data_IF_453520057677
#
_entry.id   IF_453520057677
#
_cell.length_a   1.000
_cell.length_b   1.000
_cell.length_c   1.000
_cell.angle_alpha   90.00
_cell.angle_beta   90.00
_cell.angle_gamma   90.00
#
_symmetry.space_group_name_H-M   'P 1'
#
loop_
_entity.id
_entity.type
_entity.pdbx_description
1 polymer ?
#
# COMPACT_ATOMS: atom_id res chain seq x y z
N UNK A 1 -22.16 10.37 1.81
CA UNK A 1 -21.51 10.55 1.08
C UNK A 1 -21.39 11.71 0.41
N UNK A 2 -19.83 12.10 0.20
CA UNK A 2 -19.21 13.46 -0.25
C UNK A 2 -18.39 13.16 -1.71
N UNK A 3 -18.54 13.71 -2.29
CA UNK A 3 -17.62 13.60 -3.77
C UNK A 3 -16.92 14.95 -3.66
N UNK A 4 -15.69 15.21 -3.95
CA UNK A 4 -15.29 16.01 -4.81
C UNK A 4 -14.76 16.34 -5.90
N UNK A 5 -15.52 17.51 -6.93
CA UNK A 5 -15.28 17.77 -8.06
C UNK A 5 -13.98 18.58 -8.31
N UNK A 6 -12.98 18.55 -9.12
CA UNK A 6 -11.96 18.80 -9.52
C UNK A 6 -12.54 19.14 -10.65
N UNK A 7 -11.97 21.00 -11.31
CA UNK A 7 -12.25 21.18 -12.31
C UNK A 7 -11.37 20.86 -13.46
N UNK A 8 -11.19 20.53 -14.48
CA UNK A 8 -10.04 20.03 -15.32
C UNK A 8 -10.64 19.85 -17.00
N UNK A 9 -9.77 20.61 -17.36
CA UNK A 9 -10.56 20.57 -18.82
C UNK A 9 -9.22 19.80 -19.26
N UNK A 10 -9.40 19.43 -20.43
CA UNK A 10 -8.52 18.06 -21.18
C UNK A 10 -8.58 18.41 -22.57
N UNK A 11 -8.20 17.59 -23.26
CA UNK A 11 -7.88 17.58 -24.73
C UNK A 11 -9.27 16.84 -25.01
N UNK A 12 -9.93 16.11 -24.64
CA UNK A 12 -10.96 15.32 -24.76
C UNK A 12 -12.69 15.99 -23.98
N UNK A 13 -12.19 16.93 -23.88
CA UNK A 13 -13.57 17.80 -23.10
C UNK A 13 -12.53 18.91 -22.68
N UNK A 14 -13.60 20.12 -22.77
CA UNK A 14 -13.57 21.78 -22.93
C UNK A 14 -13.95 22.06 -21.35
N UNK A 15 -15.07 21.36 -21.26
CA UNK A 15 -15.65 21.45 -19.77
C UNK A 15 -16.12 19.68 -18.55
N UNK A 16 -14.62 19.80 -18.55
CA UNK A 16 -14.63 18.58 -17.59
C UNK A 16 -14.69 18.72 -16.24
N UNK A 17 -14.69 17.44 -15.18
CA UNK A 17 -13.74 17.19 -13.66
C UNK A 17 -13.85 15.98 -13.42
N UNK A 18 -12.88 15.71 -12.35
CA UNK A 18 -12.35 14.64 -11.94
C UNK A 18 -12.77 14.91 -10.74
N UNK A 19 -13.97 13.31 -10.09
CA UNK A 19 -14.32 12.70 -9.20
C UNK A 19 -13.46 12.60 -8.74
N UNK A 20 -13.28 13.22 -7.09
CA UNK A 20 -12.70 12.13 -6.16
C UNK A 20 -13.74 11.39 -5.53
N UNK A 21 -13.79 10.71 -5.11
CA UNK A 21 -14.94 9.90 -4.34
C UNK A 21 -14.62 9.55 -2.82
N UNK A 22 -15.46 10.40 -1.69
CA UNK A 22 -14.87 10.06 -0.51
C UNK A 22 -16.65 10.34 0.41
N UNK A 23 -16.20 9.24 0.83
CA UNK A 23 -17.80 8.86 1.85
C UNK A 23 -17.00 9.04 3.22
N UNK A 24 -18.16 9.96 4.28
CA UNK A 24 -17.58 10.33 5.40
C UNK A 24 -18.93 9.82 6.29
N UNK A 25 -18.59 8.68 7.37
CA UNK A 25 -19.97 8.34 8.03
C UNK A 25 -19.25 9.50 9.33
N UNK A 26 -19.84 10.18 10.03
CA UNK A 26 -19.95 10.76 11.11
C UNK A 26 -20.67 11.18 12.15
N UNK A 27 -20.72 10.19 13.17
CA UNK A 27 -21.73 10.20 14.95
C UNK A 27 -20.60 9.81 16.14
N UNK A 28 -21.16 10.97 16.86
CA UNK A 28 -20.32 11.21 17.88
C UNK A 28 -18.90 11.73 17.76
N UNK A 29 -18.25 11.52 19.35
CA UNK A 29 -16.79 12.23 19.45
C UNK A 29 -15.76 11.74 19.81
N UNK A 30 -15.97 10.24 18.75
CA UNK A 30 -15.02 9.31 18.51
C UNK A 30 -13.43 10.08 17.63
N UNK A 31 -12.57 9.19 17.60
CA UNK A 31 -11.57 9.30 16.67
C UNK A 31 -11.83 9.03 15.41
N UNK A 32 -10.77 10.05 14.41
CA UNK A 32 -10.93 10.49 13.24
C UNK A 32 -10.36 9.02 12.60
N UNK A 33 -10.52 8.02 11.76
CA UNK A 33 -10.35 7.15 11.27
C UNK A 33 -10.26 7.34 9.38
N UNK A 34 -9.05 7.04 8.48
CA UNK A 34 -9.10 7.56 7.26
C UNK A 34 -8.41 6.51 6.56
N UNK A 35 -9.46 5.59 5.64
CA UNK A 35 -8.83 4.71 4.83
C UNK A 35 -8.65 4.95 3.91
N UNK A 36 -7.34 5.29 2.99
CA UNK A 36 -7.27 5.48 1.34
C UNK A 36 -6.64 4.70 0.92
N UNK A 37 -7.00 4.25 -0.28
CA UNK A 37 -6.49 3.20 -1.58
C UNK A 37 -6.68 3.70 -2.77
N UNK A 38 -6.07 3.28 -3.91
CA UNK A 38 -6.19 3.76 -5.54
C UNK A 38 -4.92 4.67 -5.91
N UNK A 39 -4.18 5.03 -4.40
CA UNK A 39 -2.93 5.53 -4.45
C UNK A 39 -2.30 5.41 -6.11
N UNK A 40 -2.04 4.01 -6.45
CA UNK A 40 -1.35 3.33 -7.58
C UNK A 40 -2.64 2.91 -8.31
N UNK A 41 -2.90 2.89 -9.51
CA UNK A 41 -4.74 2.59 -9.99
C UNK A 41 -4.43 1.16 -10.61
N UNK A 42 -3.59 0.32 -10.40
CA UNK A 42 -3.35 -0.78 -10.63
C UNK A 42 -3.34 -2.01 -9.47
N UNK A 43 -3.26 -1.08 -8.49
CA UNK A 43 -3.78 -1.81 -7.49
C UNK A 43 -4.90 -1.93 -6.79
N UNK A 44 -5.87 -3.16 -6.28
CA UNK A 44 -7.10 -3.50 -6.62
C UNK A 44 -8.18 -4.52 -4.45
N UNK A 45 -6.89 -4.06 -4.12
CA UNK A 45 -7.53 -5.39 -2.85
C UNK A 45 -7.94 -3.72 -2.03
N UNK A 46 -7.27 -2.42 -1.67
CA UNK A 46 -7.53 -1.42 -0.89
C UNK A 46 -9.02 -1.31 -1.77
N UNK A 47 -9.11 -0.78 -3.01
CA UNK A 47 -10.68 0.08 -3.55
C UNK A 47 -11.53 -0.71 -3.10
N UNK A 48 -11.37 -2.44 -3.45
CA UNK A 48 -12.70 -2.86 -3.33
C UNK A 48 -12.88 -2.95 -2.24
N UNK A 49 -12.09 -3.19 -0.95
CA UNK A 49 -12.37 -3.54 0.48
C UNK A 49 -13.17 -2.13 0.54
N UNK A 50 -12.72 -0.89 0.29
CA UNK A 50 -13.41 0.34 0.97
C UNK A 50 -14.75 1.06 0.39
N UNK A 51 -14.94 0.24 -0.72
CA UNK A 51 -16.25 0.33 -1.84
C UNK A 51 -17.21 -0.98 -1.14
N UNK A 52 -16.85 -1.93 -0.75
CA UNK A 52 -17.44 -2.66 -0.29
C UNK A 52 -18.14 -2.64 2.09
N UNK A 53 -16.91 -1.59 2.17
CA UNK A 53 -16.98 -1.11 3.63
C UNK A 53 -18.05 -0.06 3.51
N UNK A 54 -17.75 0.57 2.34
CA UNK A 54 -18.76 2.24 2.31
C UNK A 54 -20.42 1.40 2.06
N UNK A 55 -20.62 0.84 1.64
CA UNK A 55 -22.35 -0.43 1.27
C UNK A 55 -22.39 -0.95 2.58
N UNK A 56 -21.19 -1.33 3.82
CA UNK A 56 -21.85 -2.29 4.58
C UNK A 56 -22.01 -1.37 6.03
N UNK A 57 -21.13 -0.42 6.27
CA UNK A 57 -21.14 0.69 7.62
C UNK A 57 -22.85 1.07 7.52
N UNK A 58 -23.18 1.22 8.66
CA UNK A 58 -24.23 1.90 9.13
C UNK A 58 -24.10 3.09 10.46
N UNK A 59 -24.32 4.13 9.61
CA UNK A 59 -23.94 5.58 10.27
C UNK A 59 -23.82 5.07 12.35
N UNK A 60 -25.13 4.84 12.62
CA UNK A 60 -25.63 4.20 13.72
C UNK A 60 -24.89 3.61 14.58
N UNK A 61 -24.32 2.62 13.81
CA UNK A 61 -23.07 1.66 14.53
C UNK A 61 -21.71 2.74 14.56
N UNK A 62 -21.57 3.64 14.29
CA UNK A 62 -20.21 4.70 14.69
C UNK A 62 -20.24 5.50 15.94
N UNK A 63 -19.27 5.19 16.47
CA UNK A 63 -18.70 6.12 17.19
C UNK A 63 -17.19 6.89 17.13
N UNK A 64 -17.79 8.26 16.09
CA UNK A 64 -16.71 8.92 15.86
C UNK A 64 -16.70 9.45 14.17
N UNK A 65 -15.86 9.43 13.92
CA UNK A 65 -15.49 9.57 12.19
C UNK A 65 -14.77 9.08 11.53
N UNK A 66 -15.27 8.32 10.21
CA UNK A 66 -14.87 7.34 8.85
C UNK A 66 -14.67 7.79 7.70
N UNK A 67 -13.49 8.06 7.31
CA UNK A 67 -13.27 8.89 5.68
C UNK A 67 -13.08 7.48 5.37
N UNK A 68 -13.81 7.39 3.79
CA UNK A 68 -13.55 6.22 3.01
C UNK A 68 -12.99 7.22 1.81
N UNK A 69 -11.38 6.71 0.91
CA UNK A 69 -11.38 7.25 -0.03
C UNK A 69 -10.93 6.40 -0.92
N UNK A 70 -11.94 5.30 -1.57
CA UNK A 70 -11.44 4.10 -2.42
C UNK A 70 -10.62 4.15 -3.31
N UNK A 71 -10.37 5.54 -3.99
CA UNK A 71 -10.04 5.98 -5.63
C UNK A 71 -9.23 6.88 -5.17
N UNK A 72 -8.26 7.24 -4.85
CA UNK A 72 -7.58 8.72 -4.30
C UNK A 72 -7.06 9.32 -5.72
N UNK A 73 -5.94 8.45 -6.50
CA UNK A 73 -6.09 8.26 -8.05
C UNK A 73 -6.79 8.10 -9.07
N UNK A 74 -8.04 8.16 -9.25
CA UNK A 74 -8.97 8.12 -9.94
C UNK A 74 -8.95 7.96 -11.68
N UNK A 75 -7.88 8.96 -11.86
CA UNK A 75 -7.93 8.48 -13.45
C UNK A 75 -6.54 7.59 -13.58
N UNK A 76 -5.58 6.92 -12.51
CA UNK A 76 -4.72 6.43 -12.47
C UNK A 76 -5.84 4.53 -12.30
N UNK A 77 -6.59 4.51 -11.66
CA UNK A 77 -7.71 3.81 -11.41
C UNK A 77 -8.21 3.39 -12.49
N UNK A 78 -8.83 4.22 -13.65
CA UNK A 78 -9.55 4.04 -14.65
C UNK A 78 -9.26 3.52 -15.69
N UNK A 79 -7.64 3.81 -16.11
CA UNK A 79 -6.43 3.44 -16.75
C UNK A 79 -6.16 1.98 -16.31
N UNK A 80 -6.16 1.44 -15.33
CA UNK A 80 -5.63 0.17 -14.40
C UNK A 80 -4.29 0.17 -14.75
N UNK A 81 -3.04 2.07 -14.32
CA UNK A 81 -2.30 2.29 -14.71
C UNK A 81 -1.46 2.78 -12.75
N UNK A 82 -0.10 2.84 -12.89
CA UNK A 82 0.32 3.02 -11.54
C UNK A 82 0.23 4.54 -11.48
N UNK A 83 0.69 4.99 -12.68
CA UNK A 83 1.22 6.18 -12.91
C UNK A 83 -0.60 7.06 -12.90
N UNK A 84 -0.90 8.32 -12.72
CA UNK A 84 -2.22 9.36 -13.18
C UNK A 84 -1.87 9.33 -15.29
N UNK A 85 -2.71 9.04 -15.82
CA UNK A 85 -2.76 9.59 -17.21
C UNK A 85 -2.94 10.73 -17.62
N UNK A 86 -3.05 11.25 -17.16
CA UNK A 86 -3.74 12.64 -17.26
C UNK A 86 -2.19 13.66 -16.60
N UNK A 87 -1.01 13.36 -16.22
CA UNK A 87 0.05 14.26 -15.77
C UNK A 87 1.08 13.43 -15.72
N UNK A 88 1.07 12.05 -15.78
CA UNK A 88 2.16 10.94 -15.60
C UNK A 88 2.64 11.07 -14.92
N UNK A 89 2.29 11.58 -13.38
CA UNK A 89 2.82 11.59 -12.29
C UNK A 89 2.45 9.98 -11.07
N UNK A 90 3.03 10.00 -10.14
CA UNK A 90 3.12 9.19 -9.20
C UNK A 90 2.59 10.20 -8.38
N UNK A 91 1.55 9.35 -7.93
CA UNK A 91 0.71 10.20 -6.45
C UNK A 91 1.34 10.04 -5.02
N UNK A 92 1.80 8.91 -4.70
CA UNK A 92 2.87 8.87 -3.58
C UNK A 92 4.25 9.23 -3.92
N UNK A 93 4.54 10.34 -5.03
CA UNK A 93 5.99 10.91 -4.98
C UNK A 93 6.08 12.37 -5.17
N UNK A 94 4.58 12.90 -4.92
CA UNK A 94 4.28 14.34 -5.01
C UNK A 94 3.49 15.47 -3.91
N UNK A 95 3.65 14.09 -2.71
CA UNK A 95 2.94 15.00 -1.40
C UNK A 95 4.11 15.92 -0.79
N UNK A 96 3.74 16.97 -0.45
CA UNK A 96 2.24 17.56 -0.17
C UNK A 96 1.26 18.10 -0.84
N UNK A 97 1.64 18.02 -2.33
CA UNK A 97 1.12 18.91 -3.67
C UNK A 97 1.32 20.15 -3.64
N UNK A 98 0.69 20.72 -4.90
CA UNK A 98 0.32 21.85 -5.25
C UNK A 98 -1.10 22.46 -5.45
N UNK A 99 -1.84 23.23 -4.56
CA UNK A 99 -3.29 23.73 -5.21
C UNK A 99 -3.29 24.33 -6.96
N UNK A 100 -2.32 24.77 -7.34
CA UNK A 100 -1.92 25.80 -8.43
C UNK A 100 -1.34 24.57 -9.38
N UNK A 101 -0.86 23.36 -8.96
CA UNK A 101 0.16 22.44 -9.77
C UNK A 101 -1.19 21.83 -10.98
N UNK A 102 -0.59 20.63 -11.16
CA UNK A 102 -1.23 19.44 -11.76
C UNK A 102 -2.33 18.81 -11.23
N UNK A 103 -3.17 17.78 -11.98
CA UNK A 103 -4.65 17.44 -11.48
C UNK A 103 -4.16 16.67 -10.21
N UNK A 104 -3.29 15.57 -10.20
CA UNK A 104 -2.60 14.58 -9.41
C UNK A 104 -1.88 15.95 -8.23
N UNK A 105 -1.02 16.86 -8.38
CA UNK A 105 -0.74 17.55 -7.23
C UNK A 105 -1.72 18.56 -6.67
N UNK A 106 -3.14 18.95 -6.96
CA UNK A 106 -4.05 19.20 -6.57
C UNK A 106 -4.88 18.19 -5.67
N UNK A 107 -4.75 17.34 -5.90
CA UNK A 107 -5.39 16.13 -5.42
C UNK A 107 -4.68 15.49 -4.25
N UNK A 108 -2.88 15.83 -4.23
CA UNK A 108 -2.52 14.98 -3.41
C UNK A 108 -2.54 16.84 -1.90
N UNK A 109 -2.44 17.54 -2.75
CA UNK A 109 -2.71 19.13 -1.85
C UNK A 109 -4.08 19.09 -1.19
N UNK A 110 -5.21 18.83 -1.51
CA UNK A 110 -6.47 18.37 -1.16
C UNK A 110 -6.18 17.57 0.70
N UNK A 111 -5.74 16.11 -0.14
CA UNK A 111 -5.41 15.05 0.78
C UNK A 111 -4.34 15.78 2.21
N UNK A 112 -3.46 16.20 1.79
CA UNK A 112 -2.42 16.99 3.19
C UNK A 112 -2.94 18.41 3.99
N UNK A 113 -4.18 19.43 2.47
CA UNK A 113 -4.31 20.32 3.70
C UNK A 113 -6.11 20.12 4.15
N UNK A 114 -6.86 19.17 3.71
CA UNK A 114 -7.99 19.06 3.92
C UNK A 114 -8.26 17.35 4.78
N UNK A 115 -7.57 16.38 4.50
CA UNK A 115 -7.88 15.05 4.89
C UNK A 115 -6.63 14.89 6.31
N UNK A 116 -5.39 14.69 6.23
CA UNK A 116 -4.83 15.02 7.38
C UNK A 116 -4.84 15.78 8.53
N UNK A 117 -4.96 17.03 8.54
CA UNK A 117 -5.52 17.63 9.71
C UNK A 117 -6.63 17.20 10.29
N UNK A 118 -7.12 16.54 9.88
CA UNK A 118 -8.80 16.23 10.41
C UNK A 118 -8.91 14.39 10.67
N UNK A 119 -7.43 13.62 10.42
CA UNK A 119 -7.53 12.55 10.62
C UNK A 119 -6.79 12.17 11.87
N UNK A 120 -6.83 11.40 13.09
CA UNK A 120 -6.25 11.04 13.64
C UNK A 120 -5.32 9.70 13.67
N UNK A 121 -6.08 8.60 12.58
CA UNK A 121 -5.18 7.75 12.02
C UNK A 121 -5.12 7.47 10.61
N UNK A 122 -4.42 6.95 9.64
CA UNK A 122 -4.99 7.09 8.12
C UNK A 122 -4.32 5.68 8.27
N UNK A 123 -4.74 5.17 6.97
CA UNK A 123 -4.60 3.67 6.65
C UNK A 123 -4.26 3.93 5.41
N UNK A 124 -3.22 3.86 4.45
CA UNK A 124 -2.53 4.00 2.77
C UNK A 124 -2.79 2.43 2.38
N UNK A 125 -3.94 1.56 1.66
CA UNK A 125 -3.72 0.05 1.25
C UNK A 125 -3.37 -0.07 -0.21
N UNK A 126 -2.27 -0.43 0.20
CA UNK A 126 -1.57 -1.10 -0.94
C UNK A 126 -1.60 -1.89 -1.35
N UNK A 127 -0.80 -2.64 -2.72
CA UNK A 127 -0.64 -4.00 -2.99
C UNK A 127 0.36 -3.68 -4.44
N UNK A 128 0.95 -4.91 -4.39
CA UNK A 128 2.12 -4.81 -5.84
C UNK A 128 1.97 -4.08 -7.10
N UNK A 129 0.86 -4.04 -7.50
CA UNK A 129 0.16 -3.20 -8.67
C UNK A 129 0.56 -4.83 -9.86
N UNK A 130 1.14 -4.04 -10.57
CA UNK A 130 1.35 -4.79 -11.78
C UNK A 130 3.01 -5.58 -12.38
N UNK A 131 3.97 -4.57 -10.96
CA UNK A 131 5.27 -5.17 -11.19
C UNK A 131 6.04 -5.82 -10.30
N UNK A 132 5.15 -5.89 -8.99
CA UNK A 132 5.53 -6.97 -7.68
C UNK A 132 4.34 -7.96 -7.50
N UNK A 133 4.26 -8.47 -6.40
CA UNK A 133 3.53 -9.81 -5.97
C UNK A 133 3.82 -10.22 -4.50
N UNK A 134 3.67 -9.53 -3.42
CA UNK A 134 3.61 -9.73 -1.60
C UNK A 134 3.06 -10.63 -1.39
N UNK A 135 3.43 -11.30 0.02
CA UNK A 135 2.80 -12.28 0.71
C UNK A 135 2.35 -11.13 0.97
N UNK A 136 0.78 -11.18 1.94
CA UNK A 136 -0.09 -10.02 2.58
C UNK A 136 0.60 -9.47 4.06
N UNK A 137 0.72 -8.39 4.15
CA UNK A 137 1.57 -7.55 5.06
C UNK A 137 1.27 -6.13 5.13
N UNK A 138 0.81 -6.06 6.50
CA UNK A 138 0.63 -4.53 7.51
C UNK A 138 1.96 -3.58 7.59
N UNK A 139 2.31 -2.98 7.62
CA UNK A 139 3.78 -2.39 7.78
C UNK A 139 3.88 -0.59 8.35
N UNK A 140 4.76 -0.61 8.62
CA UNK A 140 5.10 0.41 10.01
C UNK A 140 6.46 1.35 9.47
N UNK A 141 6.76 2.29 9.62
CA UNK A 141 8.10 2.69 9.78
C UNK A 141 9.12 2.75 10.91
N UNK A 142 10.15 2.46 11.01
CA UNK A 142 10.48 3.06 12.55
C UNK A 142 10.81 4.60 12.65
N UNK A 143 10.03 4.84 13.66
CA UNK A 143 9.84 6.42 14.08
C UNK A 143 10.34 6.72 15.25
N UNK A 144 11.07 8.20 15.65
CA UNK A 144 12.11 8.46 16.31
C UNK A 144 10.92 8.98 17.97
N UNK A 145 9.72 9.06 17.95
CA UNK A 145 8.46 9.50 18.98
C UNK A 145 8.08 8.18 19.20
N UNK A 146 8.80 7.57 20.34
CA UNK A 146 8.28 6.32 20.43
C UNK A 146 6.67 5.93 21.36
N UNK A 147 6.12 7.32 21.21
CA UNK A 147 4.41 7.09 21.54
C UNK A 147 3.57 6.90 20.07
N UNK A 148 4.07 7.40 19.49
CA UNK A 148 3.88 7.56 18.25
C UNK A 148 4.16 6.37 17.62
N UNK A 149 5.12 5.29 17.43
CA UNK A 149 5.98 4.28 17.29
C UNK A 149 4.72 3.28 17.77
N UNK A 150 4.49 3.03 19.12
CA UNK A 150 3.75 2.37 19.75
C UNK A 150 2.74 2.04 19.35
N UNK A 151 2.09 3.57 19.06
CA UNK A 151 0.75 3.83 18.34
C UNK A 151 0.05 3.05 17.22
N UNK A 152 1.33 3.34 16.04
CA UNK A 152 1.06 2.36 14.71
C UNK A 152 1.34 1.24 15.30
N UNK A 153 2.33 1.03 15.40
CA UNK A 153 2.29 -0.87 15.78
C UNK A 153 1.14 -1.31 15.99
N UNK A 154 0.37 -0.82 17.29
CA UNK A 154 -0.83 -1.49 17.68
C UNK A 154 -1.90 -1.44 16.38
N UNK A 155 -1.93 -0.31 15.82
CA UNK A 155 -2.78 -0.30 14.46
C UNK A 155 -2.47 -1.59 13.47
N UNK A 156 -1.03 -1.53 13.25
CA UNK A 156 -0.66 -2.50 12.18
C UNK A 156 -1.39 -3.76 12.75
N UNK A 157 -0.91 -4.45 14.01
CA UNK A 157 -1.10 -5.66 14.59
C UNK A 157 -2.75 -5.74 14.31
N UNK A 158 -3.28 -4.87 15.01
CA UNK A 158 -4.92 -4.63 14.97
C UNK A 158 -5.73 -4.85 13.44
N UNK A 159 -4.68 -4.49 12.53
CA UNK A 159 -5.38 -4.73 11.12
C UNK A 159 -4.71 -6.23 11.17
N UNK A 160 -4.40 -7.31 11.30
CA UNK A 160 -4.30 -8.61 11.20
C UNK A 160 -3.92 -9.06 10.00
N UNK A 161 -3.16 -8.67 9.36
CA UNK A 161 -2.49 -9.16 8.30
C UNK A 161 -1.35 -10.67 8.52
N UNK A 162 -1.32 -11.13 7.83
CA UNK A 162 -0.38 -12.59 7.89
C UNK A 162 0.84 -12.15 8.49
N UNK A 163 1.23 -10.74 8.09
CA UNK A 163 2.59 -10.48 8.12
C UNK A 163 2.60 -9.24 8.50
N UNK A 164 3.65 -8.47 9.90
CA UNK A 164 3.36 -7.65 10.33
C UNK A 164 5.40 -6.46 10.04
N UNK A 165 5.35 -6.09 9.26
CA UNK A 165 6.72 -5.13 8.88
C UNK A 165 7.20 -4.27 10.04
N UNK A 166 8.01 -3.79 10.31
CA UNK A 166 8.84 -2.91 10.46
C UNK A 166 9.70 -2.48 9.41
N UNK A 167 10.09 -1.28 9.00
CA UNK A 167 10.89 -0.89 7.49
C UNK A 167 11.40 0.57 8.36
N UNK A 168 12.75 0.63 7.82
CA UNK A 168 13.02 2.14 7.78
C UNK A 168 12.90 2.87 6.38
N UNK A 169 12.26 4.05 6.95
CA UNK A 169 12.28 4.75 5.38
C UNK A 169 13.66 4.61 4.67
N UNK A 170 13.29 4.47 3.14
CA UNK A 170 14.00 4.79 2.50
C UNK A 170 14.17 5.90 1.37
N UNK A 171 12.88 6.28 0.95
CA UNK A 171 12.55 7.27 0.42
C UNK A 171 11.57 8.43 0.84
N UNK A 172 12.08 9.08 1.63
CA UNK A 172 11.23 10.20 2.70
C UNK A 172 10.79 11.33 1.23
N UNK A 173 10.82 11.42 0.33
CA UNK A 173 9.98 12.46 -0.91
C UNK A 173 8.55 12.50 -1.12
N UNK A 174 8.30 13.19 -0.91
CA UNK A 174 6.63 12.96 -1.41
C UNK A 174 6.07 11.62 -1.45
N UNK A 175 6.22 11.35 -0.13
CA UNK A 175 4.90 10.10 0.02
C UNK A 175 4.15 10.41 1.00
N UNK A 176 2.94 9.91 1.13
CA UNK A 176 2.05 10.19 1.84
C UNK A 176 2.27 9.85 3.21
N UNK A 177 2.75 8.83 3.37
CA UNK A 177 3.60 8.51 5.14
C UNK A 177 4.30 8.98 6.05
N UNK A 178 5.29 9.92 4.82
CA UNK A 178 6.13 10.55 5.77
C UNK A 178 5.64 11.99 6.47
N UNK A 179 4.68 12.36 5.22
CA UNK A 179 3.40 13.44 5.36
C UNK A 179 2.91 13.34 6.81
N UNK A 180 2.27 11.84 7.06
CA UNK A 180 1.29 12.18 7.72
C UNK A 180 2.18 11.62 8.82
N UNK A 181 3.26 11.13 9.02
CA UNK A 181 4.46 10.56 10.42
C UNK A 181 5.02 11.78 10.57
N UNK A 182 5.38 12.86 9.85
CA UNK A 182 5.98 14.21 10.27
C UNK A 182 4.76 14.93 10.80
N UNK A 183 3.40 14.91 10.84
CA UNK A 183 2.20 15.64 11.34
C UNK A 183 1.79 15.03 12.63
N UNK A 184 2.55 14.57 13.33
CA UNK A 184 2.33 13.53 14.71
C UNK A 184 1.25 12.66 14.39
N UNK A 185 0.89 12.08 13.64
CA UNK A 185 -0.35 11.36 12.95
C UNK A 185 -0.06 10.10 13.31
N UNK A 186 -0.99 9.01 13.23
CA UNK A 186 -0.62 7.56 13.30
C UNK A 186 -1.37 7.36 12.04
N UNK A 187 0.16 6.51 11.20
CA UNK A 187 0.23 6.24 9.99
C UNK A 187 0.50 4.08 10.23
N UNK A 188 -0.63 3.88 8.81
CA UNK A 188 -0.21 2.70 8.71
C UNK A 188 -0.31 2.07 6.83
N UNK A 189 0.81 1.23 6.78
CA UNK A 189 0.69 1.12 5.07
C UNK A 189 0.63 -0.49 5.04
N UNK A 190 0.41 -0.74 3.82
CA UNK A 190 -0.36 -2.32 3.57
C UNK A 190 0.26 -2.67 2.13
N UNK A 191 0.76 -4.23 1.84
CA UNK A 191 0.65 -4.82 0.64
C UNK A 191 0.09 -5.91 0.62
N UNK A 192 -0.55 -6.30 0.26
CA UNK A 192 -1.81 -7.19 0.16
C UNK A 192 -2.46 -7.98 -1.16
N UNK A 193 -0.87 -8.60 -1.77
CA UNK A 193 -0.62 -9.17 -3.33
C UNK A 193 -0.13 -8.31 -4.11
N UNK A 194 -0.49 -8.35 -5.65
CA UNK A 194 -0.07 -7.77 -6.69
C UNK A 194 -0.63 -8.84 -7.57
N UNK A 195 0.36 -8.19 -8.77
CA UNK A 195 -0.02 -9.25 -10.08
C UNK A 195 -0.85 -7.71 -11.25
N UNK A 196 -1.22 -7.06 -10.42
CA UNK A 196 -2.26 -6.53 -11.12
C UNK A 196 -3.62 -7.12 -11.01
N UNK A 197 -4.17 -7.57 -9.93
CA UNK A 197 -5.58 -8.60 -9.74
C UNK A 197 -5.70 -8.26 -8.12
N UNK A 198 -7.02 -8.65 -7.47
CA UNK A 198 -7.04 -9.18 -6.54
C UNK A 198 -7.76 -10.60 -6.43
N UNK A 199 -7.05 -11.13 -4.85
CA UNK A 199 -7.56 -12.72 -4.80
C UNK A 199 -8.67 -12.39 -3.25
N UNK A 200 -9.53 -13.59 -3.48
CA UNK A 200 -10.69 -13.98 -2.32
C UNK A 200 -9.44 -13.59 -0.89
N UNK A 201 -8.60 -14.08 -0.77
CA UNK A 201 -7.89 -13.91 0.20
C UNK A 201 -7.30 -12.75 0.37
N UNK A 202 -6.77 -12.12 -0.57
CA UNK A 202 -6.32 -10.52 -0.34
C UNK A 202 -7.67 -9.71 -0.11
N UNK A 203 -8.75 -10.06 -0.85
CA UNK A 203 -9.70 -8.61 -0.64
C UNK A 203 -10.07 -9.03 0.85
N UNK A 204 -10.30 -10.42 1.40
CA UNK A 204 -10.76 -10.70 2.62
C UNK A 204 -10.10 -9.94 4.22
N UNK A 205 -8.73 -10.57 3.75
CA UNK A 205 -7.38 -9.80 4.39
C UNK A 205 -7.85 -8.27 4.95
N UNK A 206 -7.72 -7.03 3.30
CA UNK A 206 -8.21 -5.92 3.57
C UNK A 206 -9.32 -5.28 3.74
N UNK A 207 -10.78 -6.23 3.39
CA UNK A 207 -11.72 -5.93 4.44
C UNK A 207 -11.98 -6.57 5.92
N UNK A 208 -11.21 -7.60 6.09
CA UNK A 208 -11.46 -7.62 7.56
C UNK A 208 -10.46 -6.84 8.43
N UNK A 209 -9.46 -6.20 8.08
CA UNK A 209 -8.14 -5.53 8.12
C UNK A 209 -8.56 -4.39 8.83
N UNK A 210 -10.04 -3.47 7.59
CA UNK A 210 -10.08 -2.52 7.94
C UNK A 210 -11.59 -1.89 8.77
N UNK A 211 -12.39 -3.42 9.01
CA UNK A 211 -13.25 -3.72 10.02
C UNK A 211 -12.76 -3.86 11.52
N UNK A 212 -11.27 -4.25 11.55
CA UNK A 212 -10.37 -4.91 12.73
C UNK A 212 -9.60 -3.69 13.35
N UNK A 213 -9.23 -2.61 12.27
CA UNK A 213 -9.13 -1.60 13.39
C UNK A 213 -10.36 -0.43 13.29
N UNK A 214 -11.29 -0.27 12.61
CA UNK A 214 -12.50 0.39 13.69
C UNK A 214 -12.58 -0.02 14.57
N UNK A 215 -12.83 -1.26 14.96
CA UNK A 215 -12.85 -1.90 16.22
C UNK A 215 -12.34 -1.49 17.37
N UNK A 216 -10.79 -1.90 16.98
CA UNK A 216 -9.52 -1.89 17.85
C UNK A 216 -9.58 -0.18 18.25
N UNK A 217 -10.04 0.61 17.75
CA UNK A 217 -10.08 2.24 18.06
C UNK A 217 -11.27 2.75 18.25
N UNK A 218 -12.38 1.85 19.31
CA UNK A 218 -13.75 1.89 19.66
C UNK A 218 -15.06 2.52 18.66
N UNK A 219 -14.26 2.52 17.22
CA UNK A 219 -15.13 3.33 16.43
C UNK A 219 -16.19 2.55 15.75
N UNK A 220 -16.31 1.13 16.19
CA UNK A 220 -17.19 0.18 15.80
C UNK A 220 -17.21 -0.61 16.83
N UNK A 221 -18.82 -1.03 17.24
CA UNK A 221 -18.51 -2.19 18.45
C UNK A 221 -18.28 -3.42 18.12
N UNK A 222 -17.37 -4.28 18.34
CA UNK A 222 -17.43 -5.57 18.35
C UNK A 222 -15.95 -6.40 18.50
N UNK A 223 -15.54 -7.45 18.42
CA UNK A 223 -14.41 -7.83 19.22
C UNK A 223 -13.61 -7.79 17.83
N UNK A 224 -12.41 -7.60 18.00
CA UNK A 224 -11.10 -6.99 16.70
C UNK A 224 -10.91 -9.29 16.23
N UNK A 225 -10.84 -9.41 15.03
CA UNK A 225 -10.65 -10.58 14.58
C UNK A 225 -9.22 -10.55 14.52
N UNK A 226 -8.40 -11.19 15.38
CA UNK A 226 -7.18 -11.47 15.18
C UNK A 226 -6.41 -12.91 14.44
N UNK A 227 -5.56 -12.62 13.67
CA UNK A 227 -5.01 -14.42 13.38
C UNK A 227 -3.52 -13.96 13.92
N UNK A 228 -2.79 -14.89 14.01
CA UNK A 228 -1.76 -14.79 14.67
C UNK A 228 -0.72 -14.22 12.80
N UNK A 229 -0.14 -13.22 13.78
CA UNK A 229 0.56 -12.51 12.48
C UNK A 229 2.40 -12.95 12.75
N UNK A 230 2.99 -12.56 11.90
CA UNK A 230 4.55 -13.32 11.75
C UNK A 230 5.20 -11.38 11.62
N UNK A 231 6.40 -11.36 12.81
CA UNK A 231 6.94 -10.28 12.85
C UNK A 231 8.13 -9.99 11.79
N UNK A 232 7.98 -8.98 11.03
CA UNK A 232 9.33 -8.79 10.05
C UNK A 232 9.74 -7.57 10.30
N UNK A 233 11.20 -7.70 10.23
CA UNK A 233 11.61 -6.45 9.78
C UNK A 233 12.81 -6.19 8.57
N UNK A 234 13.07 -4.88 8.09
CA UNK A 234 13.49 -4.22 6.55
C UNK A 234 14.58 -3.19 7.66
N UNK A 235 15.75 -3.17 7.80
CA UNK A 235 16.25 -2.49 8.86
C UNK A 235 17.25 -1.58 7.74
N UNK A 236 17.89 -2.10 6.62
CA UNK A 236 18.69 -1.70 5.89
C UNK A 236 18.27 -1.97 4.16
N UNK A 237 18.84 -1.68 3.27
CA UNK A 237 18.62 -1.28 2.07
C UNK A 237 19.25 -2.68 1.61
N UNK A 238 19.80 -3.66 2.16
CA UNK A 238 20.32 -4.53 0.86
C UNK A 238 18.78 -6.01 0.98
N UNK A 239 18.21 -5.58 1.97
CA UNK A 239 16.49 -6.40 1.53
C UNK A 239 16.19 -6.32 0.05
N UNK A 240 16.56 -5.10 -0.42
CA UNK A 240 16.20 -5.18 -2.28
C UNK A 240 17.43 -6.42 -2.93
N UNK A 241 16.85 -7.69 -3.77
CA UNK A 241 17.43 -7.83 -4.91
C UNK A 241 17.26 -7.20 -6.39
N UNK A 242 17.91 -6.28 -6.79
CA UNK A 242 17.69 -6.08 -8.22
C UNK A 242 18.49 -6.61 -9.25
N UNK A 243 17.73 -6.54 -10.01
CA UNK A 243 18.11 -8.16 -11.81
C UNK A 243 18.94 -7.06 -12.20
N UNK A 244 20.31 -7.56 -12.87
CA UNK A 244 21.38 -7.26 -13.90
C UNK A 244 21.40 -7.68 -15.11
N UNK A 245 19.87 -8.16 -15.20
CA UNK A 245 20.13 -9.00 -16.26
C UNK A 245 18.46 -8.65 -17.10
N UNK A 246 17.90 -8.91 -18.17
CA UNK A 246 16.56 -8.88 -18.67
C UNK A 246 16.48 -10.58 -19.27
N UNK A 247 15.16 -10.78 -18.93
CA UNK A 247 14.90 -11.99 -19.87
C UNK A 247 13.51 -12.94 -18.99
N UNK A 248 13.10 -13.91 -19.21
CA UNK A 248 12.25 -14.95 -18.42
C UNK A 248 12.77 -15.59 -16.90
N UNK A 249 11.68 -14.90 -16.28
CA UNK A 249 11.74 -15.01 -14.44
C UNK A 249 11.54 -16.35 -14.65
N UNK A 250 12.08 -16.95 -13.76
CA UNK A 250 12.40 -18.76 -13.04
C UNK A 250 12.40 -18.44 -11.85
N UNK A 251 11.18 -18.59 -10.49
CA UNK A 251 11.04 -18.03 -9.40
C UNK A 251 12.09 -19.83 -8.52
N UNK A 252 12.59 -19.84 -7.79
CA UNK A 252 13.50 -20.90 -7.45
C UNK A 252 13.04 -20.73 -5.76
N UNK A 253 12.25 -19.71 -4.92
CA UNK A 253 11.51 -19.99 -3.84
C UNK A 253 10.36 -19.39 -3.73
N UNK A 254 9.31 -19.83 -2.81
CA UNK A 254 7.84 -18.95 -2.55
C UNK A 254 7.83 -18.07 -2.24
N UNK A 255 7.00 -17.05 -2.55
CA UNK A 255 6.50 -15.88 -1.45
C UNK A 255 5.73 -16.38 -0.72
N UNK A 256 6.61 -15.55 0.69
CA UNK A 256 6.09 -16.17 2.40
C UNK A 256 7.01 -16.96 2.39
N UNK A 257 7.72 -17.90 1.73
CA UNK A 257 8.62 -19.02 2.42
C UNK A 257 9.87 -18.35 3.11
N UNK A 258 10.54 -18.99 3.42
CA UNK A 258 12.00 -19.26 3.98
C UNK A 258 13.00 -19.24 3.03
N UNK A 259 13.86 -18.32 3.22
CA UNK A 259 15.20 -17.79 2.08
C UNK A 259 16.48 -18.25 3.18
N UNK A 260 17.67 -18.61 2.75
CA UNK A 260 18.76 -18.76 3.14
C UNK A 260 20.11 -18.42 2.37
N UNK A 261 20.62 -17.49 3.60
CA UNK A 261 21.78 -16.69 2.76
C UNK A 261 22.67 -17.55 1.66
N UNK A 262 22.97 -17.27 0.63
CA UNK A 262 23.41 -18.34 -0.62
C UNK A 262 22.77 -19.30 -1.23
N UNK A 263 21.17 -19.18 -1.02
CA UNK A 263 20.43 -19.77 -1.61
C UNK A 263 20.18 -19.56 -3.16
N UNK A 264 19.97 -20.08 -4.13
CA UNK A 264 19.13 -19.55 -4.95
C UNK A 264 17.80 -19.19 -4.98
N UNK A 265 17.10 -18.13 -5.28
CA UNK A 265 15.85 -17.69 -4.90
C UNK A 265 15.58 -17.54 -6.84
N UNK A 266 16.34 -16.98 -7.50
CA UNK A 266 15.93 -16.94 -8.88
C UNK A 266 16.67 -17.02 -10.09
N UNK A 267 16.17 -17.30 -11.17
CA UNK A 267 17.20 -17.62 -12.42
C UNK A 267 16.23 -16.73 -13.59
N UNK A 268 17.02 -15.88 -14.34
CA UNK A 268 16.52 -15.30 -15.71
C UNK A 268 17.51 -15.89 -16.24
N UNK A 269 16.39 -16.14 -17.56
CA UNK A 269 16.73 -17.08 -18.83
C UNK A 269 16.74 -15.97 -20.06
N UNK A 270 17.70 -16.22 -20.67
CA UNK A 270 17.69 -15.36 -22.23
C UNK A 270 17.19 -16.12 -23.27
N UNK A 271 16.08 -15.62 -23.49
CA UNK A 271 15.18 -16.25 -24.08
C UNK A 271 15.38 -15.77 -25.64
N UNK A 272 16.17 -15.47 -26.05
CA UNK A 272 17.22 -14.70 -27.49
C UNK A 272 18.00 -15.60 -27.53
N UNK A 273 18.56 -16.07 -26.95
CA UNK A 273 19.36 -17.42 -27.12
C UNK A 273 19.48 -18.68 -26.48
N UNK A 274 18.94 -19.55 -27.34
CA UNK A 274 19.13 -21.19 -26.38
C UNK A 274 19.97 -22.00 -26.22
N UNK A 275 19.57 -22.44 -25.16
CA UNK A 275 21.57 -22.95 -24.91
C UNK A 275 22.66 -22.34 -23.96
N UNK A 276 21.76 -21.13 -23.36
CA UNK A 276 22.90 -20.76 -22.53
C UNK A 276 22.56 -20.62 -21.21
N UNK A 277 23.54 -20.73 -20.43
CA UNK A 277 23.08 -21.00 -18.70
C UNK A 277 22.20 -19.12 -18.06
N UNK A 278 21.06 -19.79 -17.32
CA UNK A 278 20.43 -18.65 -17.20
C UNK A 278 21.16 -17.84 -15.67
N UNK A 279 20.77 -17.00 -15.69
CA UNK A 279 21.86 -16.18 -14.44
C UNK A 279 21.09 -15.86 -12.99
N UNK A 280 22.07 -16.93 -12.26
CA UNK A 280 21.08 -17.37 -11.13
C UNK A 280 21.27 -15.68 -10.01
N UNK A 281 20.33 -15.32 -9.26
CA UNK A 281 20.30 -14.43 -8.37
C UNK A 281 20.14 -14.99 -6.66
N UNK A 282 21.15 -14.95 -5.92
CA UNK A 282 21.07 -15.88 -4.78
C UNK A 282 20.72 -14.86 -3.51
N UNK A 283 19.97 -15.55 -2.38
CA UNK A 283 19.36 -14.49 -0.81
C UNK A 283 20.80 -14.05 -0.31
N UNK A 284 20.60 -12.77 -0.39
CA UNK A 284 21.43 -12.04 0.34
C UNK A 284 21.94 -12.18 1.61
N UNK A 285 20.41 -12.86 2.55
CA UNK A 285 20.22 -13.26 3.99
C UNK A 285 19.55 -14.35 3.83
N UNK A 286 19.80 -14.65 5.54
CA UNK A 286 18.47 -15.83 5.87
C UNK A 286 17.27 -14.84 6.09
N UNK A 287 15.77 -15.32 6.05
CA UNK A 287 14.69 -14.53 6.32
C UNK A 287 13.27 -15.38 5.31
N UNK A 288 12.36 -14.32 4.88
CA UNK A 288 11.47 -14.46 4.78
C UNK A 288 11.24 -13.66 2.83
N UNK A 289 11.06 -14.79 1.61
CA UNK A 289 10.38 -13.61 0.42
C UNK A 289 9.55 -12.99 0.72
N UNK A 290 9.44 -12.26 0.87
CA UNK A 290 8.28 -11.28 1.09
C UNK A 290 7.68 -10.62 0.15
N UNK A 291 8.76 -10.44 -1.13
CA UNK A 291 7.98 -10.07 -2.10
C UNK A 291 9.06 -10.40 -3.66
N UNK A 292 7.94 -10.79 -4.88
CA UNK A 292 8.69 -11.37 -5.70
C UNK A 292 8.56 -10.03 -7.08
N UNK A 293 9.50 -10.44 -8.21
CA UNK A 293 8.88 -9.58 -9.10
C UNK A 293 7.73 -10.21 -10.05
N UNK A 294 6.58 -9.03 -11.01
CA UNK A 294 5.56 -9.67 -11.57
C UNK A 294 5.77 -8.63 -12.48
N UNK A 295 5.53 -9.75 -13.88
CA UNK A 295 5.18 -10.65 -14.19
C UNK A 295 6.28 -11.72 -14.74
N UNK A 296 6.46 -13.00 -15.62
CA UNK A 296 7.53 -13.69 -15.84
C UNK A 296 8.49 -12.97 -16.83
N UNK A 297 8.40 -11.59 -17.60
CA UNK A 297 9.79 -10.98 -18.29
C UNK A 297 9.69 -9.56 -17.21
N UNK A 298 11.50 -10.22 -16.43
CA UNK A 298 11.81 -8.88 -15.84
C UNK A 298 13.35 -8.00 -17.23
N UNK A 299 13.00 -7.00 -16.59
CA UNK A 299 14.31 -5.63 -17.24
C UNK A 299 15.41 -5.62 -16.00
N UNK A 300 16.56 -5.60 -16.31
CA UNK A 300 18.06 -5.41 -15.58
C UNK A 300 17.62 -3.92 -15.63
N UNK A 301 17.30 -3.32 -13.83
CA UNK A 301 17.15 -2.58 -12.97
C UNK A 301 15.56 -2.76 -12.17
N UNK A 302 14.48 -3.37 -12.20
CA UNK A 302 13.36 -3.68 -11.75
C UNK A 302 14.05 -4.79 -10.64
N UNK A 303 13.20 -4.66 -9.46
CA UNK A 303 12.88 -5.07 -8.34
C UNK A 303 12.71 -7.17 -8.39
N UNK A 304 13.74 -7.64 -8.49
CA UNK A 304 13.49 -9.02 -8.53
C UNK A 304 12.77 -10.04 -7.56
N UNK A 305 13.55 -9.41 -6.13
CA UNK A 305 12.47 -9.99 -5.05
C UNK A 305 13.05 -9.02 -4.07
N UNK A 306 12.45 -9.18 -2.40
CA UNK A 306 12.92 -8.26 -1.17
C UNK A 306 12.39 -9.76 -0.23
N UNK A 307 13.74 -9.46 0.72
CA UNK A 307 13.68 -9.88 1.35
C UNK A 307 13.84 -9.37 2.78
N UNK A 308 12.83 -9.62 4.01
CA UNK A 308 13.02 -9.59 4.93
C UNK A 308 13.06 -10.06 6.67
N UNK A 309 13.73 -9.96 7.22
CA UNK A 309 14.02 -10.65 8.59
C UNK A 309 13.02 -10.76 9.75
N UNK A 310 12.83 -12.31 9.82
CA UNK A 310 12.21 -12.72 10.86
C UNK A 310 12.37 -12.39 12.49
N UNK A 311 11.76 -11.45 12.85
CA UNK A 311 12.13 -11.27 14.86
C UNK A 311 10.58 -11.35 15.41
N UNK A 312 11.22 -11.88 16.33
CA UNK A 312 10.05 -12.10 17.70
C UNK A 312 9.02 -11.09 17.87
N UNK A 313 7.96 -11.23 18.10
CA UNK A 313 6.52 -10.51 18.52
C UNK A 313 6.85 -9.75 19.39
#
# INVERSE_FOLDING_TARGET
MCIRDRPHSSNSSAWGAVRLPVTVFNNGNGPTITFIAGNHGDEYEGPLALLKLAGELDIASISGRVILIPCLNAPAVAAASRLSPVDNLNMNRIFPGNRQGSLSEQIADYIATEIVPRSDIILDIHSGGKTLDFTPLAAVHFLDDPEQQKKSESIMIAFGAPNSLRMRELDDRGMLDTLVEASGKTFVTTELGGGGSSTRESLEIAHTGCLNVLKHTDVLEGEVTLRSTRMLEMPETDSFVIADSEGMLEMCANVGGPVYKGSCIARIHDYKNTGTVPREYMASRDGVLMARHFPGLIQAGDCLAVIADEVPL
#
